data_IF_450248692966
#
_entry.id   IF_450248692966
#
_cell.length_a   1.000
_cell.length_b   1.000
_cell.length_c   1.000
_cell.angle_alpha   90.00
_cell.angle_beta   90.00
_cell.angle_gamma   90.00
#
_symmetry.space_group_name_H-M   'P 1'
#
loop_
_entity.id
_entity.type
_entity.pdbx_description
1 polymer ?
#
# COMPACT_ATOMS: atom_id res chain seq x y z
N UNK A 1 -46.12 14.48 -22.95
CA UNK A 1 -44.85 13.29 -22.23
C UNK A 1 -43.71 13.36 -22.48
N UNK A 2 -42.67 13.88 -21.96
CA UNK A 2 -41.26 13.93 -23.01
C UNK A 2 -40.70 12.52 -23.30
N UNK A 3 -40.75 11.78 -21.85
CA UNK A 3 -40.09 9.61 -22.29
C UNK A 3 -40.45 8.84 -22.86
N UNK A 4 -42.27 9.91 -23.05
CA UNK A 4 -43.20 8.55 -24.17
C UNK A 4 -42.51 9.34 -25.79
N UNK A 5 -42.55 10.57 -26.38
CA UNK A 5 -41.91 11.14 -27.32
C UNK A 5 -40.34 10.21 -27.86
N UNK A 6 -39.73 10.29 -26.69
CA UNK A 6 -38.57 9.88 -27.10
C UNK A 6 -37.77 8.30 -26.80
N UNK A 7 -38.77 7.60 -26.36
CA UNK A 7 -39.12 5.90 -26.12
C UNK A 7 -38.46 5.48 -27.49
N UNK A 8 -38.94 5.60 -28.96
CA UNK A 8 -38.92 5.21 -30.15
C UNK A 8 -37.63 5.57 -30.43
N UNK A 9 -36.34 6.08 -29.90
CA UNK A 9 -35.56 6.91 -30.25
C UNK A 9 -34.08 6.20 -29.27
N UNK A 10 -34.76 6.00 -28.33
CA UNK A 10 -33.64 5.21 -26.64
C UNK A 10 -33.34 3.92 -27.54
N UNK A 11 -31.96 3.82 -26.92
CA UNK A 11 -31.02 2.45 -27.09
C UNK A 11 -31.35 1.91 -25.39
N UNK A 12 -31.13 2.55 -24.27
CA UNK A 12 -31.11 2.00 -23.21
C UNK A 12 -32.06 3.24 -22.15
N UNK A 13 -32.83 2.41 -20.98
CA UNK A 13 -32.97 3.15 -20.22
C UNK A 13 -32.95 3.21 -19.11
N UNK A 14 -32.58 3.70 -17.93
CA UNK A 14 -31.70 3.31 -16.73
C UNK A 14 -32.93 3.79 -16.06
N UNK A 15 -33.96 3.27 -14.99
CA UNK A 15 -34.20 3.42 -14.13
C UNK A 15 -33.80 3.42 -12.73
N UNK A 16 -34.42 4.26 -11.68
CA UNK A 16 -34.00 4.41 -10.77
C UNK A 16 -35.16 4.29 -9.70
N UNK A 17 -35.06 3.85 -8.31
CA UNK A 17 -35.95 3.93 -7.48
C UNK A 17 -36.27 5.30 -7.53
N UNK A 18 -37.97 5.84 -7.03
CA UNK A 18 -38.47 7.27 -6.30
C UNK A 18 -37.58 7.18 -4.96
N UNK A 19 -37.09 8.23 -4.37
CA UNK A 19 -36.61 8.52 -3.39
C UNK A 19 -37.27 9.24 -2.29
N UNK A 20 -38.42 8.36 -1.41
CA UNK A 20 -39.33 9.48 -0.52
C UNK A 20 -38.92 10.30 0.14
N UNK A 21 -37.20 9.96 0.87
CA UNK A 21 -36.33 11.22 1.52
C UNK A 21 -36.11 12.22 0.98
N UNK A 22 -36.69 12.53 -0.26
CA UNK A 22 -35.89 13.68 -1.09
C UNK A 22 -37.45 14.53 -1.26
N UNK A 23 -38.31 13.79 -0.76
CA UNK A 23 -39.49 14.94 -0.87
C UNK A 23 -40.26 15.62 0.09
N UNK A 24 -40.36 16.70 0.64
CA UNK A 24 -41.20 17.52 1.42
C UNK A 24 -42.15 17.02 2.04
N UNK A 25 -43.26 16.37 1.09
CA UNK A 25 -44.65 16.36 1.35
C UNK A 25 -44.79 14.63 0.49
N UNK A 26 -45.95 14.25 1.14
CA UNK A 26 -45.86 12.88 1.35
C UNK A 26 -47.00 12.66 -0.22
N UNK A 27 -47.73 13.88 -0.34
CA UNK A 27 -48.51 14.47 -1.46
C UNK A 27 -47.84 14.24 -2.88
N UNK A 28 -46.90 15.12 -2.51
CA UNK A 28 -45.87 14.93 -3.49
C UNK A 28 -45.25 14.19 -4.22
N UNK A 29 -44.82 13.16 -3.14
CA UNK A 29 -43.97 11.79 -3.29
C UNK A 29 -45.11 10.94 -4.29
N UNK A 30 -46.55 11.13 -4.01
CA UNK A 30 -47.16 10.12 -4.32
C UNK A 30 -47.83 9.99 -5.99
N UNK A 31 -48.02 12.08 -5.79
CA UNK A 31 -48.07 12.12 -7.50
C UNK A 31 -46.79 12.04 -8.41
N UNK A 32 -45.67 12.07 -7.82
CA UNK A 32 -44.54 11.81 -8.82
C UNK A 32 -44.74 9.95 -8.85
N UNK A 33 -44.87 9.20 -7.78
CA UNK A 33 -44.59 8.03 -8.20
C UNK A 33 -45.28 7.46 -9.38
N UNK A 34 -46.98 8.07 -10.23
CA UNK A 34 -47.17 7.51 -10.99
C UNK A 34 -46.93 7.67 -12.41
N UNK A 35 -45.95 8.80 -12.57
CA UNK A 35 -45.06 9.49 -13.84
C UNK A 35 -44.41 8.21 -13.59
N UNK A 36 -43.30 7.99 -12.57
CA UNK A 36 -42.37 7.43 -12.92
C UNK A 36 -42.17 5.80 -13.18
N UNK A 37 -43.34 5.10 -13.19
CA UNK A 37 -43.39 3.79 -13.58
C UNK A 37 -43.65 3.25 -15.11
N UNK A 38 -42.50 2.77 -15.47
CA UNK A 38 -41.97 2.25 -16.79
C UNK A 38 -42.93 0.91 -17.31
N UNK A 39 -44.63 1.23 -17.74
CA UNK A 39 -45.19 0.31 -18.30
C UNK A 39 -45.06 -0.91 -19.57
N UNK A 40 -45.68 -1.83 -19.59
CA UNK A 40 -45.89 -2.35 -20.97
C UNK A 40 -46.32 -1.88 -21.67
N UNK A 41 -46.76 -0.59 -22.13
CA UNK A 41 -47.56 -0.45 -22.76
C UNK A 41 -45.82 0.70 -23.76
N UNK A 42 -45.03 1.45 -22.74
CA UNK A 42 -44.37 2.05 -22.92
C UNK A 42 -43.67 1.18 -23.73
N UNK A 43 -42.91 -0.17 -23.65
CA UNK A 43 -41.93 -1.07 -23.72
C UNK A 43 -42.37 -1.46 -25.08
N UNK A 44 -43.77 -1.57 -25.82
CA UNK A 44 -43.76 -1.49 -27.08
C UNK A 44 -43.61 -0.96 -28.29
N UNK A 45 -43.64 0.77 -27.46
CA UNK A 45 -42.74 1.72 -28.10
C UNK A 45 -41.29 1.43 -28.61
N UNK A 46 -40.35 1.05 -27.95
CA UNK A 46 -39.56 0.91 -27.67
C UNK A 46 -38.31 0.09 -28.87
N UNK A 47 -37.38 0.11 -29.22
CA UNK A 47 -36.88 0.10 -30.56
C UNK A 47 -36.54 -1.90 -30.18
N UNK A 48 -36.53 -2.67 -31.26
CA UNK A 48 -35.92 -4.29 -30.99
C UNK A 48 -35.00 -4.31 -30.19
N UNK A 49 -34.11 -4.11 -30.34
CA UNK A 49 -31.96 -3.99 -29.13
C UNK A 49 -32.46 -2.97 -28.13
N UNK A 50 -33.44 -2.68 -27.58
CA UNK A 50 -33.85 -1.81 -26.12
C UNK A 50 -33.61 -2.39 -25.23
N UNK A 51 -32.98 -1.81 -24.16
CA UNK A 51 -33.16 -2.38 -22.48
C UNK A 51 -33.27 -1.47 -21.40
N UNK A 52 -34.06 -2.01 -20.75
CA UNK A 52 -34.32 -1.27 -19.51
C UNK A 52 -33.41 -1.70 -18.00
N UNK A 53 -32.86 -0.83 -18.07
CA UNK A 53 -32.13 -1.51 -16.36
C UNK A 53 -32.68 -0.65 -15.11
N UNK A 54 -32.36 -1.28 -13.66
CA UNK A 54 -32.24 -0.65 -13.07
C UNK A 54 -31.04 -0.89 -11.89
N UNK A 55 -30.52 -0.33 -10.66
CA UNK A 55 -29.88 -0.35 -9.69
C UNK A 55 -30.09 -1.39 -8.41
N UNK A 56 -31.49 -2.02 -8.33
CA UNK A 56 -31.73 -2.65 -7.31
C UNK A 56 -31.31 -2.61 -5.92
N UNK A 57 -31.77 -2.81 -5.13
CA UNK A 57 -33.00 -3.47 -4.83
C UNK A 57 -33.67 -2.07 -5.40
N UNK A 58 -35.50 -2.47 -6.11
CA UNK A 58 -36.38 -2.13 -6.71
C UNK A 58 -37.76 -2.05 -5.49
N UNK A 59 -38.39 -1.10 -5.40
CA UNK A 59 -39.43 -0.90 -4.00
C UNK A 59 -41.20 -1.82 -4.63
N UNK A 60 -40.86 -3.04 -3.88
CA UNK A 60 -41.80 -3.84 -3.67
C UNK A 60 -43.49 -3.21 -3.86
N UNK A 61 -43.66 -2.38 -3.10
CA UNK A 61 -44.94 -1.08 -2.89
C UNK A 61 -45.20 -0.94 -4.25
N UNK A 62 -44.38 -0.27 -4.40
CA UNK A 62 -44.05 1.07 -5.91
C UNK A 62 -42.85 0.71 -6.72
N UNK A 63 -43.39 -0.05 -7.37
CA UNK A 63 -41.77 -0.49 -8.44
C UNK A 63 -41.96 0.63 -9.75
N UNK A 64 -40.59 1.09 -9.75
CA UNK A 64 -40.46 1.62 -11.34
C UNK A 64 -40.45 1.05 -12.51
N UNK A 65 -40.40 0.14 -12.52
CA UNK A 65 -40.43 -1.05 -13.57
C UNK A 65 -41.57 -1.73 -13.73
N UNK A 66 -42.80 -1.69 -14.33
CA UNK A 66 -43.88 -2.52 -14.04
C UNK A 66 -43.38 -4.21 -14.39
N UNK A 67 -44.60 -5.12 -12.79
CA UNK A 67 -43.54 -6.16 -12.64
C UNK A 67 -43.92 -7.22 -14.06
N UNK A 68 -44.78 -7.29 -14.60
CA UNK A 68 -45.34 -8.23 -15.78
C UNK A 68 -44.21 -8.20 -16.75
N UNK A 69 -42.68 -6.85 -16.42
CA UNK A 69 -42.38 -6.19 -17.70
C UNK A 69 -40.99 -7.67 -17.21
N UNK A 70 -41.00 -8.51 -15.69
CA UNK A 70 -39.47 -8.83 -15.21
C UNK A 70 -38.91 -10.12 -16.18
N UNK A 71 -40.17 -10.66 -16.66
CA UNK A 71 -39.95 -12.07 -17.91
C UNK A 71 -39.44 -11.30 -19.39
N UNK A 72 -39.33 -10.31 -19.58
CA UNK A 72 -39.33 -9.53 -20.96
C UNK A 72 -37.92 -9.53 -21.38
N UNK A 73 -37.68 -10.13 -22.56
CA UNK A 73 -36.60 -9.78 -22.77
C UNK A 73 -35.82 -9.18 -23.07
N UNK A 74 -35.92 -7.36 -23.31
CA UNK A 74 -35.43 -6.28 -22.81
C UNK A 74 -35.50 -5.60 -21.03
N UNK A 75 -35.50 -6.53 -19.95
CA UNK A 75 -35.77 -6.36 -18.89
C UNK A 75 -34.19 -6.88 -18.19
N UNK A 76 -33.18 -5.58 -17.95
CA UNK A 76 -32.14 -5.85 -17.93
C UNK A 76 -31.71 -5.91 -16.16
N UNK A 77 -32.45 -5.71 -15.38
CA UNK A 77 -31.87 -5.40 -14.08
C UNK A 77 -31.27 -6.48 -13.55
N UNK A 78 -31.79 -7.78 -13.80
CA UNK A 78 -31.18 -8.97 -13.11
C UNK A 78 -29.74 -9.11 -13.72
N UNK A 79 -29.42 -9.15 -15.10
CA UNK A 79 -28.35 -9.58 -15.71
C UNK A 79 -27.33 -8.23 -15.72
N UNK A 80 -27.87 -7.00 -15.44
CA UNK A 80 -27.28 -5.90 -14.89
C UNK A 80 -26.37 -6.16 -13.53
N UNK A 81 -27.12 -6.52 -12.70
CA UNK A 81 -27.21 -6.45 -10.91
C UNK A 81 -26.13 -8.05 -10.89
N UNK A 82 -26.05 -8.96 -12.12
CA UNK A 82 -25.22 -10.32 -12.11
C UNK A 82 -23.69 -9.82 -12.37
N UNK A 83 -23.82 -8.42 -13.48
CA UNK A 83 -22.49 -7.95 -14.11
C UNK A 83 -21.49 -7.05 -13.15
N UNK A 84 -22.06 -7.03 -11.90
CA UNK A 84 -21.62 -6.21 -10.72
C UNK A 84 -20.42 -6.94 -9.96
N UNK A 85 -20.22 -8.09 -10.12
CA UNK A 85 -19.45 -8.78 -9.31
C UNK A 85 -18.02 -9.01 -10.49
N UNK A 86 -17.91 -9.36 -11.97
CA UNK A 86 -16.99 -9.04 -12.71
C UNK A 86 -16.45 -7.96 -12.76
N UNK A 87 -17.79 -6.86 -12.95
CA UNK A 87 -16.99 -5.70 -13.09
C UNK A 87 -16.17 -5.57 -11.74
N UNK A 88 -16.28 -5.56 -10.71
CA UNK A 88 -15.65 -4.92 -9.67
C UNK A 88 -14.42 -6.11 -10.02
N UNK A 89 -14.37 -6.81 -9.91
CA UNK A 89 -13.12 -7.74 -9.97
C UNK A 89 -12.09 -6.92 -10.90
N UNK A 90 -13.13 -7.01 -12.42
CA UNK A 90 -11.56 -6.21 -13.66
C UNK A 90 -11.38 -5.09 -12.88
N UNK A 91 -12.12 -3.96 -12.15
CA UNK A 91 -11.78 -2.71 -11.38
C UNK A 91 -10.20 -2.60 -10.33
N UNK A 92 -10.42 -3.64 -9.41
CA UNK A 92 -9.63 -4.00 -8.39
C UNK A 92 -8.38 -5.00 -9.62
N UNK A 93 -8.39 -5.86 -9.92
CA UNK A 93 -7.53 -6.32 -10.96
C UNK A 93 -6.50 -5.13 -11.91
N UNK A 94 -7.59 -4.30 -12.83
CA UNK A 94 -6.75 -3.00 -13.14
C UNK A 94 -5.99 -2.12 -11.99
N UNK A 95 -6.53 -2.11 -10.92
CA UNK A 95 -6.06 -0.93 -9.78
C UNK A 95 -4.31 -1.69 -9.65
N UNK A 96 -4.63 -3.15 -9.42
CA UNK A 96 -3.39 -3.65 -8.86
C UNK A 96 -2.54 -4.08 -10.04
N UNK A 97 -2.36 -3.85 -11.21
CA UNK A 97 -1.92 -3.90 -12.43
C UNK A 97 -1.96 -5.78 -12.95
N UNK A 98 -2.83 -6.26 -12.41
CA UNK A 98 -3.20 -8.02 -13.36
C UNK A 98 -3.86 -7.98 -13.99
N UNK A 99 -4.43 -7.12 -14.34
CA UNK A 99 -5.23 -6.86 -16.11
C UNK A 99 -4.90 -5.38 -16.57
N UNK A 100 -5.37 -4.78 -18.13
CA UNK A 100 -5.44 -3.72 -18.61
C UNK A 100 -4.32 -4.14 -19.81
N UNK A 101 -3.46 -3.19 -20.46
CA UNK A 101 -2.57 -3.23 -21.33
C UNK A 101 -1.65 -3.06 -21.52
N UNK A 102 -1.41 -3.07 -20.10
CA UNK A 102 0.44 -3.16 -19.26
C UNK A 102 0.28 -4.44 -18.87
N UNK A 103 -0.68 -5.44 -18.96
CA UNK A 103 -0.32 -6.74 -18.38
C UNK A 103 0.10 -7.78 -19.13
N UNK A 104 1.48 -8.41 -18.96
CA UNK A 104 1.96 -8.74 -19.82
C UNK A 104 1.56 -10.64 -19.38
N UNK A 105 0.61 -10.85 -18.79
CA UNK A 105 -0.01 -12.35 -18.31
C UNK A 105 0.55 -13.09 -17.07
N UNK A 106 1.62 -11.91 -16.88
CA UNK A 106 2.13 -12.81 -15.81
C UNK A 106 1.55 -12.21 -14.49
N UNK A 107 1.46 -12.83 -13.47
CA UNK A 107 0.69 -12.42 -11.99
C UNK A 107 1.94 -11.44 -11.39
N UNK A 108 2.09 -10.53 -11.62
CA UNK A 108 3.53 -9.57 -10.82
C UNK A 108 3.34 -9.92 -9.15
N UNK A 109 3.87 -10.76 -8.80
CA UNK A 109 4.14 -10.83 -7.31
C UNK A 109 4.08 -9.11 -6.84
N UNK A 110 4.41 -8.84 -6.03
CA UNK A 110 5.14 -7.61 -5.70
C UNK A 110 6.30 -7.36 -5.55
N UNK A 111 7.02 -6.53 -6.17
CA UNK A 111 7.99 -6.43 -6.89
C UNK A 111 8.95 -6.66 -5.42
N UNK A 112 9.90 -7.89 -6.26
CA UNK A 112 10.79 -8.02 -4.74
C UNK A 112 11.35 -6.75 -4.51
N UNK A 113 11.41 -5.88 -3.42
CA UNK A 113 12.20 -4.71 -3.17
C UNK A 113 13.14 -4.72 -4.04
N UNK A 114 13.05 -3.60 -4.59
CA UNK A 114 13.84 -3.00 -5.54
C UNK A 114 15.58 -3.15 -4.47
N UNK A 115 16.59 -3.60 -5.38
CA UNK A 115 17.96 -3.85 -5.12
C UNK A 115 19.10 -2.28 -5.16
N UNK A 116 17.95 -1.71 -4.83
CA UNK A 116 18.57 -0.30 -5.03
C UNK A 116 18.89 0.62 -4.39
N UNK A 117 18.49 -0.06 -2.86
CA UNK A 117 18.43 0.23 -1.13
C UNK A 117 20.34 0.11 -1.13
N UNK A 118 21.13 -0.92 -1.49
CA UNK A 118 22.38 -1.59 -0.97
C UNK A 118 23.16 -1.33 -2.33
N UNK A 119 24.46 -0.65 -2.02
CA UNK A 119 25.54 -0.58 -2.67
C UNK A 119 27.21 -1.16 -2.59
N UNK A 120 27.47 -2.17 -2.86
CA UNK A 120 28.79 -2.83 -2.18
C UNK A 120 29.59 -1.59 -2.98
N UNK A 121 30.64 -2.06 -1.33
CA UNK A 121 31.74 -0.64 -1.93
C UNK A 121 33.10 -1.48 -1.80
N UNK A 122 34.01 -0.97 -2.58
CA UNK A 122 34.72 -1.67 -2.64
C UNK A 122 35.47 -1.84 -0.58
N UNK A 123 35.65 -2.63 0.00
CA UNK A 123 36.39 -2.25 1.42
C UNK A 123 37.65 -1.65 1.81
N UNK A 124 38.63 -1.94 0.56
CA UNK A 124 39.82 -1.16 1.08
C UNK A 124 40.51 -2.27 1.76
N UNK A 125 42.00 -1.70 1.67
CA UNK A 125 42.84 -2.36 3.32
C UNK A 125 42.77 -1.86 3.99
N UNK A 126 42.00 -1.53 4.71
CA UNK A 126 41.34 -0.88 5.48
C UNK A 126 40.98 -2.39 6.67
N UNK A 127 41.97 -2.04 7.38
CA UNK A 127 42.04 -2.85 9.08
C UNK A 127 41.02 -2.17 9.77
N UNK A 128 40.08 -2.87 10.37
CA UNK A 128 39.02 -2.53 11.11
C UNK A 128 39.76 -1.46 12.32
N UNK A 129 39.53 -0.18 12.19
CA UNK A 129 40.16 0.54 13.10
C UNK A 129 39.76 0.87 14.27
N UNK A 130 38.80 0.33 15.35
CA UNK A 130 37.66 0.40 16.67
C UNK A 130 38.67 1.75 16.86
N UNK A 131 38.93 3.36 16.72
CA UNK A 131 39.94 3.98 17.63
C UNK A 131 39.02 5.12 18.27
N UNK A 132 38.12 4.78 18.59
CA UNK A 132 37.48 5.79 19.78
C UNK A 132 36.74 4.83 21.00
N UNK A 133 36.42 4.10 20.75
CA UNK A 133 36.15 3.34 22.18
C UNK A 133 37.09 1.81 23.01
N UNK A 134 36.77 1.78 24.11
CA UNK A 134 36.97 0.40 24.58
C UNK A 134 36.31 -0.90 23.95
N UNK A 135 35.95 -0.39 23.34
CA UNK A 135 35.18 -1.71 21.93
C UNK A 135 36.08 -2.61 21.06
N UNK A 136 36.31 -4.00 22.09
CA UNK A 136 37.27 -4.66 21.46
C UNK A 136 36.55 -5.38 19.78
N UNK A 137 37.38 -5.25 18.75
CA UNK A 137 36.88 -5.67 17.59
C UNK A 137 35.88 -6.55 17.53
N UNK A 138 35.20 -6.56 16.65
CA UNK A 138 34.85 -7.79 16.17
C UNK A 138 35.78 -8.78 15.54
N UNK A 139 36.15 -10.15 15.66
CA UNK A 139 36.88 -10.83 14.52
C UNK A 139 36.34 -11.85 13.68
N UNK A 140 35.06 -11.81 13.91
CA UNK A 140 34.09 -12.44 12.75
C UNK A 140 32.71 -12.17 13.06
N UNK A 141 31.73 -10.83 12.03
CA UNK A 141 30.37 -10.93 11.98
C UNK A 141 30.28 -9.77 11.56
N UNK A 142 29.11 -9.08 12.04
CA UNK A 142 28.68 -7.65 11.06
C UNK A 142 28.45 -6.51 11.99
N UNK A 143 29.15 -5.30 11.04
CA UNK A 143 29.36 -4.26 12.14
C UNK A 143 28.28 -2.84 11.24
N UNK A 144 27.24 -2.71 11.85
CA UNK A 144 26.34 -1.86 11.06
C UNK A 144 26.96 -0.01 11.75
N UNK A 145 27.32 0.69 11.00
CA UNK A 145 28.47 1.82 10.83
C UNK A 145 27.74 3.27 10.73
N UNK A 146 27.76 4.28 10.80
CA UNK A 146 27.23 5.59 10.27
C UNK A 146 26.07 5.61 10.81
N UNK A 147 25.47 5.41 11.56
CA UNK A 147 23.80 5.56 11.63
C UNK A 147 23.72 7.25 12.06
N UNK A 148 23.58 8.04 11.50
CA UNK A 148 24.21 9.01 11.81
C UNK A 148 21.82 9.91 11.39
N UNK A 149 21.89 11.52 12.17
CA UNK A 149 20.55 11.74 12.29
C UNK A 149 19.85 11.22 13.52
N UNK A 150 19.87 11.10 13.48
CA UNK A 150 19.48 9.74 14.76
C UNK A 150 20.09 8.73 15.59
N UNK A 151 21.05 8.96 15.92
CA UNK A 151 21.45 7.80 16.06
C UNK A 151 21.22 6.86 16.92
N UNK A 152 20.12 6.79 17.97
CA UNK A 152 19.53 6.14 18.77
C UNK A 152 18.47 5.37 18.59
N UNK A 153 18.31 4.78 16.98
CA UNK A 153 18.15 4.15 16.18
C UNK A 153 18.60 2.57 16.26
N UNK A 154 19.75 3.02 16.29
CA UNK A 154 20.72 1.46 16.53
C UNK A 154 19.61 0.59 17.54
N UNK A 155 19.10 1.17 18.95
CA UNK A 155 18.53 0.42 19.48
C UNK A 155 17.12 -0.74 19.04
N UNK A 156 16.28 0.47 18.18
CA UNK A 156 15.23 -0.23 17.18
C UNK A 156 15.34 -0.96 16.24
N UNK A 157 16.94 -1.05 15.49
CA UNK A 157 17.84 -2.05 14.59
C UNK A 157 17.63 -3.41 15.74
N UNK A 158 18.08 -2.79 17.15
CA UNK A 158 19.01 -4.47 17.66
C UNK A 158 17.48 -5.33 17.98
N UNK A 159 16.50 -4.37 18.28
CA UNK A 159 14.81 -5.11 18.43
C UNK A 159 14.29 -5.73 17.09
N UNK A 160 14.58 -5.12 16.06
CA UNK A 160 13.71 -5.55 14.61
C UNK A 160 14.75 -6.67 14.33
N UNK A 161 16.20 -7.00 14.69
CA UNK A 161 16.68 -7.70 14.21
C UNK A 161 16.11 -9.18 15.04
N UNK A 162 16.24 -8.83 16.35
CA UNK A 162 15.83 -9.80 17.40
C UNK A 162 17.40 -10.29 17.83
N UNK A 163 17.64 -9.86 18.51
CA UNK A 163 19.33 -10.06 18.87
C UNK A 163 19.23 -10.67 20.21
N UNK A 164 18.35 -10.08 21.09
CA UNK A 164 18.37 -10.52 22.12
C UNK A 164 17.56 -12.20 22.85
N UNK A 165 16.66 -11.73 21.71
CA UNK A 165 15.68 -13.29 21.30
C UNK A 165 16.36 -14.47 21.11
N UNK A 166 16.95 -14.39 19.60
CA UNK A 166 17.83 -15.15 19.07
C UNK A 166 19.40 -15.75 20.19
N UNK A 167 19.52 -15.05 21.27
CA UNK A 167 20.73 -15.46 21.67
C UNK A 167 22.12 -14.51 21.16
N UNK A 168 21.82 -13.69 19.99
CA UNK A 168 22.96 -12.88 19.47
C UNK A 168 24.10 -12.26 20.58
N UNK A 169 25.53 -12.43 20.54
CA UNK A 169 25.96 -11.70 21.31
C UNK A 169 26.75 -10.15 20.39
N UNK A 170 26.20 -9.34 20.97
CA UNK A 170 26.20 -7.88 20.91
C UNK A 170 26.34 -7.11 21.29
N UNK A 171 27.40 -5.61 20.68
CA UNK A 171 27.63 -4.22 21.53
C UNK A 171 26.87 -3.41 20.55
N UNK A 172 26.52 -2.16 20.85
CA UNK A 172 26.00 -1.16 20.92
C UNK A 172 25.89 0.30 21.31
N UNK A 173 26.37 1.65 20.51
CA UNK A 173 27.05 2.61 21.40
C UNK A 173 26.55 3.72 20.31
N UNK A 174 26.57 4.79 21.18
CA UNK A 174 26.82 6.04 20.07
C UNK A 174 28.17 6.84 20.65
N UNK A 175 28.65 7.25 19.40
CA UNK A 175 30.30 7.68 19.50
C UNK A 175 30.24 8.91 18.56
N UNK A 176 31.19 10.03 19.03
CA UNK A 176 31.28 10.88 18.14
C UNK A 176 32.63 10.58 16.96
N UNK A 177 32.48 10.65 15.28
CA UNK A 177 33.91 10.28 14.70
C UNK A 177 35.14 11.24 15.05
N UNK A 178 35.80 10.68 14.89
CA UNK A 178 37.44 11.27 14.96
C UNK A 178 37.51 12.50 13.94
N UNK A 179 37.08 11.82 12.88
CA UNK A 179 37.02 13.17 11.20
C UNK A 179 35.79 14.38 10.95
N UNK A 180 34.41 14.20 12.07
CA UNK A 180 33.56 15.35 12.07
C UNK A 180 33.38 15.41 13.50
N UNK A 181 33.93 16.07 14.94
CA UNK A 181 34.15 16.43 16.10
C UNK A 181 32.87 16.93 15.91
N UNK A 182 31.61 17.12 17.43
CA UNK A 182 30.27 17.49 17.30
C UNK A 182 29.26 16.61 16.83
N UNK A 183 29.66 15.93 16.21
CA UNK A 183 28.97 14.85 15.61
C UNK A 183 28.61 13.96 16.33
N UNK A 184 27.70 13.22 15.96
CA UNK A 184 26.89 11.74 16.35
C UNK A 184 26.34 10.57 15.88
N UNK A 185 27.03 9.41 15.88
CA UNK A 185 26.70 8.18 14.74
C UNK A 185 26.58 7.00 16.13
N UNK A 186 25.11 6.03 15.85
CA UNK A 186 25.07 5.13 16.21
C UNK A 186 26.15 3.74 15.67
N UNK A 187 26.63 2.85 16.63
CA UNK A 187 27.54 1.73 16.10
C UNK A 187 26.79 0.47 16.48
N UNK A 188 26.35 -0.69 15.46
CA UNK A 188 26.17 -1.62 16.20
C UNK A 188 26.74 -2.80 15.60
N UNK A 189 27.33 -3.43 16.71
CA UNK A 189 28.39 -4.70 16.17
C UNK A 189 27.79 -6.30 16.51
N UNK A 190 28.03 -7.03 15.97
CA UNK A 190 27.13 -8.51 16.06
C UNK A 190 28.30 -9.29 15.85
N UNK A 191 28.57 -10.33 16.95
CA UNK A 191 29.52 -10.80 16.64
C UNK A 191 29.11 -12.39 15.86
N UNK A 192 29.92 -12.96 14.92
CA UNK A 192 29.53 -14.53 14.94
C UNK A 192 28.76 -14.84 14.05
N UNK A 193 28.04 -13.35 13.40
CA UNK A 193 27.05 -13.26 12.22
C UNK A 193 26.50 -12.25 11.11
N UNK A 194 26.45 -13.01 10.18
CA UNK A 194 26.07 -12.14 8.53
C UNK A 194 24.81 -11.74 8.39
N UNK A 195 24.42 -10.59 8.05
CA UNK A 195 23.13 -10.46 7.92
C UNK A 195 22.54 -11.03 6.72
N UNK A 196 21.35 -11.25 6.48
CA UNK A 196 21.04 -11.84 5.14
C UNK A 196 20.34 -10.36 4.53
N UNK A 197 19.85 -10.72 3.32
CA UNK A 197 19.83 -9.61 2.43
C UNK A 197 18.30 -8.07 3.16
N UNK A 198 17.28 -9.23 3.57
CA UNK A 198 16.18 -8.84 4.29
C UNK A 198 16.51 -7.91 5.89
N UNK A 199 17.43 -8.49 6.39
CA UNK A 199 17.49 -7.48 7.73
C UNK A 199 18.51 -6.27 7.12
N UNK A 200 19.32 -6.18 6.17
CA UNK A 200 20.01 -5.00 5.52
C UNK A 200 19.08 -4.57 4.69
N UNK A 201 17.81 -4.81 4.11
CA UNK A 201 16.89 -3.71 3.75
C UNK A 201 16.24 -3.39 4.59
N UNK A 202 15.70 -4.04 5.47
CA UNK A 202 15.17 -3.36 7.31
C UNK A 202 16.13 -2.32 7.69
N UNK A 203 17.15 -2.24 7.87
CA UNK A 203 18.39 -1.54 7.94
C UNK A 203 18.45 -0.17 7.34
N UNK A 204 18.60 -0.20 5.85
CA UNK A 204 18.33 0.67 4.76
C UNK A 204 17.16 1.32 5.05
N UNK A 205 16.13 0.80 5.73
CA UNK A 205 14.57 1.75 5.46
C UNK A 205 14.99 2.27 6.98
N UNK A 206 15.25 1.72 7.81
CA UNK A 206 15.40 2.45 9.29
C UNK A 206 16.38 3.50 9.58
N UNK A 207 17.56 3.57 8.81
CA UNK A 207 18.84 4.04 8.94
C UNK A 207 19.53 4.45 7.70
N UNK A 208 18.72 5.07 6.44
CA UNK A 208 19.39 4.98 5.37
C UNK A 208 20.94 6.45 5.73
N UNK A 209 21.87 5.56 4.65
CA UNK A 209 23.20 6.44 5.06
C UNK A 209 23.87 5.70 6.29
N UNK A 210 23.52 4.75 6.38
CA UNK A 210 24.05 3.49 7.36
C UNK A 210 25.30 3.04 6.43
N UNK A 211 26.35 2.41 7.20
CA UNK A 211 27.27 1.11 6.25
C UNK A 211 27.11 -0.32 6.98
N UNK A 212 26.99 -1.24 6.30
CA UNK A 212 26.80 -2.44 7.11
C UNK A 212 28.27 -3.24 6.24
N UNK A 213 29.38 -3.87 7.07
CA UNK A 213 30.44 -3.89 7.00
C UNK A 213 30.42 -5.74 7.61
N UNK A 214 30.87 -6.86 6.41
CA UNK A 214 30.90 -8.35 6.97
C UNK A 214 32.55 -8.28 7.64
N UNK A 215 32.83 -8.79 8.87
CA UNK A 215 34.05 -8.98 8.75
C UNK A 215 34.24 -10.49 9.24
N UNK A 216 35.43 -10.77 8.55
CA UNK A 216 36.25 -12.24 9.16
C UNK A 216 37.51 -12.01 9.36
N UNK A 217 37.81 -12.67 10.18
CA UNK A 217 39.36 -12.61 10.58
C UNK A 217 39.84 -11.02 10.48
N UNK A 218 39.15 -10.05 11.50
CA UNK A 218 39.40 -9.22 11.69
C UNK A 218 39.31 -8.36 10.30
N UNK A 219 38.88 -8.39 8.87
CA UNK A 219 39.22 -8.24 7.94
C UNK A 219 37.60 -7.76 7.62
N UNK A 220 37.56 -6.67 6.79
CA UNK A 220 36.55 -6.14 6.37
C UNK A 220 36.41 -6.75 5.17
N UNK A 221 35.42 -8.30 4.92
CA UNK A 221 35.16 -8.71 3.85
C UNK A 221 34.30 -8.09 2.45
N UNK A 222 33.22 -7.24 3.38
CA UNK A 222 31.88 -7.15 2.16
C UNK A 222 31.31 -5.11 3.39
N UNK A 223 31.45 -4.37 2.03
CA UNK A 223 30.98 -3.29 2.85
C UNK A 223 29.93 -3.11 1.71
N UNK A 224 28.72 -2.74 2.51
CA UNK A 224 27.38 -2.32 1.73
C UNK A 224 27.44 -0.41 2.56
N UNK A 225 27.02 0.48 1.24
CA UNK A 225 26.19 1.96 1.80
C UNK A 225 25.10 1.52 1.61
N UNK A 226 23.86 1.86 2.37
CA UNK A 226 22.83 1.68 2.65
C UNK A 226 21.93 2.91 2.45
N UNK A 227 20.78 2.77 1.01
CA UNK A 227 19.94 4.02 0.89
C UNK A 227 18.36 3.39 1.55
N UNK A 228 17.77 4.85 1.52
CA UNK A 228 16.43 4.48 0.96
C UNK A 228 15.26 3.95 0.38
N UNK A 229 15.08 2.54 0.17
CA UNK A 229 14.31 2.15 -1.04
C UNK A 229 13.14 3.01 -1.60
N UNK A 230 13.04 3.14 -2.67
CA UNK A 230 11.70 3.65 -3.86
C UNK A 230 11.30 3.63 -2.82
N UNK A 231 10.53 1.95 -2.82
CA UNK A 231 9.41 1.99 -1.82
C UNK A 231 9.69 0.78 -1.00
N UNK A 232 9.07 0.79 0.17
CA UNK A 232 9.15 -0.01 0.93
C UNK A 232 7.99 -0.73 1.40
N UNK A 233 7.73 -1.85 1.49
CA UNK A 233 6.56 -2.99 1.40
C UNK A 233 7.09 -4.27 2.37
N UNK A 234 6.21 -4.62 2.80
CA UNK A 234 6.46 -6.25 3.58
C UNK A 234 7.40 -6.10 4.28
N UNK A 235 7.80 -5.04 4.47
CA UNK A 235 9.00 -5.52 5.87
C UNK A 235 7.93 -5.84 7.50
N UNK A 236 8.46 -6.22 8.40
CA UNK A 236 8.00 -6.79 9.39
C UNK A 236 8.26 -5.72 10.52
N UNK A 237 6.86 -5.59 11.31
CA UNK A 237 6.50 -4.65 12.49
C UNK A 237 6.35 -3.36 11.97
N UNK A 238 6.10 -2.87 10.37
CA UNK A 238 6.23 -1.42 9.89
C UNK A 238 4.53 -1.50 10.31
N UNK A 239 4.64 0.10 10.03
CA UNK A 239 3.29 0.57 10.44
C UNK A 239 3.30 2.02 9.86
N UNK A 240 1.14 2.67 9.77
CA UNK A 240 1.36 4.07 9.20
C UNK A 240 1.31 4.84 10.76
N UNK A 241 2.16 5.96 10.96
CA UNK A 241 1.89 6.92 11.98
C UNK A 241 0.79 7.59 12.15
N UNK A 242 -0.36 7.80 10.66
CA UNK A 242 -1.85 8.31 10.84
C UNK A 242 -2.32 7.09 11.07
N UNK A 243 -2.98 7.49 12.56
CA UNK A 243 -3.95 7.38 13.65
C UNK A 243 -5.33 6.18 12.66
N UNK A 244 -5.44 6.78 11.31
CA UNK A 244 -6.89 6.59 10.55
C UNK A 244 -6.66 5.87 9.17
N UNK A 245 -5.22 5.21 9.32
CA UNK A 245 -4.81 4.49 8.17
C UNK A 245 -5.24 2.98 7.97
N UNK A 246 -5.73 2.97 7.30
CA UNK A 246 -5.97 1.08 6.83
C UNK A 246 -5.18 0.39 7.38
N UNK A 247 -3.91 0.87 6.91
CA UNK A 247 -2.70 0.20 7.12
C UNK A 247 -2.56 -0.28 8.94
N UNK A 248 -3.68 0.18 9.57
CA UNK A 248 -3.31 0.22 11.19
C UNK A 248 -4.07 -1.21 11.91
N UNK A 249 -3.47 -1.61 12.18
CA UNK A 249 -4.18 -2.93 12.94
C UNK A 249 -5.73 -3.06 13.78
N UNK A 250 -5.39 -1.99 14.45
CA UNK A 250 -7.04 -1.32 14.97
C UNK A 250 -7.82 -1.61 13.66
N UNK A 251 -7.64 -1.71 12.37
CA UNK A 251 -8.83 -1.34 11.62
C UNK A 251 -9.15 -3.18 11.71
N UNK A 252 -8.42 -4.27 11.77
CA UNK A 252 -8.50 -5.55 11.24
C UNK A 252 -8.37 -5.57 9.56
N UNK A 253 -8.10 -4.69 9.09
CA UNK A 253 -7.95 -4.72 7.21
C UNK A 253 -6.93 -5.89 6.68
N UNK A 254 -6.26 -5.84 7.80
CA UNK A 254 -4.82 -6.47 7.03
C UNK A 254 -4.00 -5.87 6.01
N UNK A 255 -3.71 -5.48 5.84
CA UNK A 255 -3.53 -4.35 4.67
C UNK A 255 -1.78 -4.09 4.99
N UNK A 256 -0.96 -5.07 3.99
CA UNK A 256 0.75 -4.42 4.48
C UNK A 256 0.58 -3.15 3.97
N UNK A 257 1.65 -2.54 4.88
CA UNK A 257 2.52 -1.19 5.21
C UNK A 257 2.84 -1.10 3.88
N UNK A 258 2.82 0.14 2.67
CA UNK A 258 3.20 0.59 1.59
C UNK A 258 3.14 1.89 1.68
N UNK A 259 5.01 2.27 1.63
CA UNK A 259 5.37 3.87 1.39
C UNK A 259 6.18 4.11 0.62
N UNK A 260 5.98 5.39 -0.34
CA UNK A 260 7.16 5.42 -1.21
C UNK A 260 8.28 6.61 -0.82
N UNK A 261 9.02 6.25 -1.27
CA UNK A 261 10.10 7.23 -1.06
C UNK A 261 9.76 8.69 -1.84
N UNK A 262 9.68 9.61 -1.32
CA UNK A 262 9.35 11.41 -1.19
C UNK A 262 9.85 11.85 -2.49
N UNK A 263 11.36 12.05 -2.25
CA UNK A 263 12.38 12.21 -3.20
C UNK A 263 13.91 11.99 -3.22
N UNK A 264 14.32 11.64 -4.00
CA UNK A 264 15.83 11.18 -4.02
C UNK A 264 16.52 12.26 -2.75
N UNK A 265 16.45 13.33 -2.96
CA UNK A 265 17.14 14.71 -2.60
C UNK A 265 16.60 14.55 -0.55
N UNK A 266 15.35 13.95 -0.45
CA UNK A 266 14.94 13.38 1.17
C UNK A 266 15.61 12.16 1.67
N UNK A 267 16.36 12.03 2.02
CA UNK A 267 16.67 10.89 2.22
C UNK A 267 16.17 9.66 3.39
N UNK A 268 15.55 10.33 3.80
CA UNK A 268 14.97 9.93 5.50
C UNK A 268 13.08 9.78 5.06
N UNK A 269 12.65 10.72 3.88
CA UNK A 269 10.87 10.78 4.33
C UNK A 269 10.16 9.85 3.26
N UNK A 270 9.28 9.30 3.76
CA UNK A 270 8.28 8.53 3.12
C UNK A 270 7.34 8.78 3.64
N UNK A 271 5.90 8.67 2.36
CA UNK A 271 4.54 8.99 2.05
C UNK A 271 4.11 7.97 2.12
N UNK A 272 2.55 7.41 3.00
CA UNK A 272 2.27 6.52 3.15
C UNK A 272 1.53 6.07 1.99
N UNK A 273 1.24 5.23 0.64
CA UNK A 273 0.48 4.63 -0.26
C UNK A 273 -0.73 4.89 -0.30
N UNK A 274 -1.21 4.28 0.99
CA UNK A 274 -3.05 4.34 1.47
C UNK A 274 -3.23 5.95 1.50
N UNK A 275 -2.61 6.60 2.58
CA UNK A 275 -3.50 7.66 3.34
C UNK A 275 -2.85 8.90 2.97
N UNK A 276 -1.59 8.81 2.38
CA UNK A 276 -0.70 10.23 1.69
C UNK A 276 -0.03 10.58 2.84
N UNK A 277 0.03 10.03 3.83
CA UNK A 277 0.87 10.84 5.31
C UNK A 277 2.25 10.70 4.84
N UNK A 278 3.05 12.05 5.69
CA UNK A 278 4.42 12.09 5.15
C UNK A 278 5.13 11.67 6.73
N UNK A 279 6.13 10.99 6.73
CA UNK A 279 6.80 10.31 8.26
C UNK A 279 8.62 10.28 7.54
N UNK A 280 8.74 10.20 8.52
CA UNK A 280 10.32 9.51 8.92
C UNK A 280 10.68 8.17 8.49
N UNK A 281 11.45 7.67 7.68
CA UNK A 281 11.52 6.51 7.05
C UNK A 281 11.79 5.09 8.28
N UNK A 282 12.38 5.86 9.66
CA UNK A 282 12.44 5.15 11.41
C UNK A 282 11.20 5.13 11.75
N UNK A 283 9.79 5.83 11.57
CA UNK A 283 9.18 6.30 12.22
C UNK A 283 7.89 4.63 12.03
N UNK A 284 8.14 4.21 10.80
CA UNK A 284 7.07 2.87 10.21
C UNK A 284 7.51 2.16 11.23
N UNK A 285 8.33 2.39 12.01
CA UNK A 285 8.73 0.55 13.02
C UNK A 285 8.12 1.10 14.25
#
# INVERSE_FOLDING_TARGET
DALKEMLPRLDFLYMTRLQRERFEDDAEYYAARDMFLFTPEMMARTKTNFGVGHPLPDNKEFPTIHPSLKTHRKYWPKRQAGNGVPTRLTEMALSLGLAGFDFDGKCHRPRTPATDCVRDRDPGSHKNRNGSMDIRPVVNGTVIDHVEGNPYVIQKISKLLKLCERGDIFRMGVVEPIKRPGTRKGVLMIKDRLLEEQDVRLIATIAPGATVNDIHDGRVVRKRDLFLPEIVEGLPGTHCTNHRCITRAEYHEHVPVKAVRVSPEEKNIVKCFYCNNLMHSDELF
#
